data_IF_135144555099
#
_entry.id   IF_135144555099
#
_cell.length_a   1.000
_cell.length_b   1.000
_cell.length_c   1.000
_cell.angle_alpha   90.00
_cell.angle_beta   90.00
_cell.angle_gamma   90.00
#
_symmetry.space_group_name_H-M   'P 1'
#
loop_
_entity.id
_entity.type
_entity.pdbx_description
1 polymer ?
#
# COMPACT_ATOMS: atom_id res chain seq x y z
N UNK A 1 29.45 54.33 -7.39
CA UNK A 1 28.76 53.66 -8.45
C UNK A 1 27.77 52.68 -7.75
N UNK A 2 26.60 52.57 -8.50
CA UNK A 2 25.05 52.20 -7.33
C UNK A 2 25.17 50.69 -7.62
N UNK A 3 24.53 49.75 -6.53
CA UNK A 3 24.02 48.57 -6.77
C UNK A 3 24.87 47.39 -7.60
N UNK A 4 24.44 46.18 -6.88
CA UNK A 4 23.67 45.59 -6.44
C UNK A 4 23.24 44.19 -5.38
N UNK A 5 21.75 44.29 -4.49
CA UNK A 5 22.28 43.31 -3.92
C UNK A 5 21.58 42.29 -4.59
N UNK A 6 22.33 40.94 -4.17
CA UNK A 6 21.46 39.51 -4.58
C UNK A 6 20.82 38.97 -3.84
N UNK A 7 19.34 39.10 -4.09
CA UNK A 7 18.35 38.36 -3.14
C UNK A 7 18.83 37.01 -4.17
N UNK A 8 19.27 35.96 -3.10
CA UNK A 8 18.71 34.47 -3.32
C UNK A 8 17.19 34.53 -2.36
N UNK A 9 16.17 33.81 -4.14
CA UNK A 9 15.35 33.63 -3.89
C UNK A 9 15.38 31.67 -3.63
N UNK A 10 14.97 31.22 -1.97
CA UNK A 10 14.66 29.98 -2.19
C UNK A 10 13.17 29.56 -2.50
N UNK A 11 13.14 28.59 -3.90
CA UNK A 11 12.07 28.41 -4.20
C UNK A 11 11.56 27.03 -3.10
N UNK A 12 10.92 27.08 -2.10
CA UNK A 12 10.82 26.08 -1.67
C UNK A 12 9.93 24.66 -3.05
N UNK A 13 10.79 24.09 -3.14
CA UNK A 13 9.50 23.11 -4.35
C UNK A 13 8.94 22.06 -3.32
N UNK A 14 7.41 22.33 -3.10
CA UNK A 14 6.66 21.31 -2.80
C UNK A 14 6.63 20.09 -3.58
N UNK A 15 7.17 19.13 -3.61
CA UNK A 15 6.71 18.16 -4.43
C UNK A 15 5.66 17.74 -4.74
N UNK A 16 4.70 17.24 -5.36
CA UNK A 16 3.17 16.56 -5.05
C UNK A 16 4.00 15.91 -4.47
N UNK A 17 2.96 15.28 -3.47
CA UNK A 17 2.55 14.53 -2.55
C UNK A 17 1.66 13.69 -3.53
N UNK A 18 2.38 12.68 -4.64
CA UNK A 18 1.58 12.02 -5.31
C UNK A 18 0.25 10.88 -4.90
N UNK A 19 -0.85 11.45 -5.04
CA UNK A 19 -2.07 10.53 -3.93
C UNK A 19 -1.56 9.14 -4.13
N UNK A 20 -1.20 8.30 -4.11
CA UNK A 20 -1.71 7.12 -4.52
C UNK A 20 -3.14 6.81 -4.78
N UNK A 21 -3.63 6.40 -5.79
CA UNK A 21 -5.29 6.15 -6.45
C UNK A 21 -5.31 5.67 -5.76
N UNK A 22 -6.29 5.40 -4.60
CA UNK A 22 -6.69 4.99 -3.72
C UNK A 22 -8.50 4.41 -5.02
N UNK A 23 -8.55 3.53 -5.69
CA UNK A 23 -9.70 2.95 -6.44
C UNK A 23 -10.88 2.16 -6.13
N UNK A 24 -12.09 2.33 -5.58
CA UNK A 24 -12.90 2.10 -5.48
C UNK A 24 -13.31 0.68 -4.50
N UNK A 25 -14.53 0.44 -3.75
CA UNK A 25 -14.83 -0.49 -3.00
C UNK A 25 -13.89 -0.12 -1.97
N UNK A 26 -12.89 1.12 -1.49
CA UNK A 26 -12.05 1.36 -0.10
C UNK A 26 -13.38 1.49 0.84
N UNK A 27 -13.61 1.07 2.04
CA UNK A 27 -14.49 1.52 3.35
C UNK A 27 -13.71 3.17 3.61
N UNK A 28 -14.80 4.20 3.61
CA UNK A 28 -15.12 5.73 3.53
C UNK A 28 -14.71 6.03 4.99
N UNK A 29 -15.01 4.76 5.77
CA UNK A 29 -14.12 5.12 7.47
C UNK A 29 -12.66 5.20 7.84
N UNK A 30 -11.76 4.73 6.59
CA UNK A 30 -10.64 4.15 7.17
C UNK A 30 -9.85 5.46 7.09
N UNK A 31 -8.96 5.62 8.05
CA UNK A 31 -8.21 7.00 7.91
C UNK A 31 -7.07 7.33 6.93
N UNK A 32 -6.92 8.20 6.17
CA UNK A 32 -6.55 8.81 5.23
C UNK A 32 -5.09 8.44 5.54
N UNK A 33 -4.29 8.40 6.75
CA UNK A 33 -2.95 8.28 7.08
C UNK A 33 -2.46 6.88 7.12
N UNK A 34 -3.40 5.88 7.74
CA UNK A 34 -3.66 4.90 7.52
C UNK A 34 -3.45 4.03 5.82
N UNK A 35 -4.09 4.75 5.60
CA UNK A 35 -4.61 4.36 3.86
C UNK A 35 -2.84 4.66 3.43
N UNK A 36 -2.51 5.78 3.55
CA UNK A 36 -1.12 6.30 2.82
C UNK A 36 0.01 5.33 3.31
N UNK A 37 -0.06 4.89 4.93
CA UNK A 37 0.75 3.37 5.45
C UNK A 37 0.61 2.26 4.87
N UNK A 38 -0.44 1.92 4.70
CA UNK A 38 -0.86 0.67 3.64
C UNK A 38 -0.08 0.42 2.37
N UNK A 39 -0.46 1.93 1.63
CA UNK A 39 0.34 2.01 0.27
C UNK A 39 1.36 1.89 0.40
N UNK A 40 2.22 2.82 1.16
CA UNK A 40 3.39 2.91 0.93
C UNK A 40 4.08 1.02 1.38
N UNK A 41 3.60 0.63 2.37
CA UNK A 41 4.02 -0.91 1.99
C UNK A 41 4.18 -2.01 1.42
N UNK A 42 2.37 -2.01 0.85
CA UNK A 42 1.59 -2.63 -0.45
C UNK A 42 2.61 -2.67 -1.13
N UNK A 43 3.05 -1.33 -1.49
CA UNK A 43 4.20 -1.06 -3.07
C UNK A 43 5.87 -0.99 -2.70
N UNK A 44 5.89 -1.54 -1.87
CA UNK A 44 7.69 -1.06 -1.42
C UNK A 44 8.41 -1.89 -2.07
N UNK A 45 8.07 -2.52 -2.85
CA UNK A 45 9.29 -3.33 -3.54
C UNK A 45 9.17 -3.31 -5.12
N UNK A 46 8.04 -2.64 -5.82
CA UNK A 46 7.68 -2.64 -6.95
C UNK A 46 8.62 -1.60 -7.30
N UNK A 47 9.08 -1.63 -8.22
CA UNK A 47 10.06 -0.69 -9.65
C UNK A 47 9.46 0.54 -9.42
N UNK A 48 8.72 0.80 -9.93
CA UNK A 48 7.54 2.16 -10.15
C UNK A 48 6.61 2.39 -8.94
N UNK A 49 6.63 2.38 -7.76
CA UNK A 49 5.18 2.32 -6.64
C UNK A 49 4.46 3.39 -6.91
N UNK A 50 4.95 5.19 -7.31
CA UNK A 50 3.87 5.82 -7.88
C UNK A 50 2.98 5.13 -8.68
N UNK A 51 3.22 4.31 -9.82
CA UNK A 51 2.28 3.66 -11.00
C UNK A 51 0.97 2.79 -9.98
N UNK A 52 1.43 2.14 -9.04
CA UNK A 52 0.77 1.36 -8.50
C UNK A 52 -0.73 1.56 -8.10
N UNK A 53 -1.62 0.70 -8.13
CA UNK A 53 -3.29 1.07 -7.59
C UNK A 53 -3.59 0.28 -6.44
N UNK A 54 -4.25 0.54 -5.88
CA UNK A 54 -4.61 0.02 -4.44
C UNK A 54 -6.22 0.43 -4.55
N UNK A 55 -7.08 -0.79 -3.89
CA UNK A 55 -8.53 -1.23 -4.21
C UNK A 55 -9.05 -1.86 -3.27
N UNK A 56 -10.09 -1.71 -2.71
CA UNK A 56 -10.99 -2.74 -1.74
C UNK A 56 -10.34 -2.56 -0.33
N UNK A 57 -9.89 -1.58 0.21
CA UNK A 57 -8.89 -1.76 1.32
C UNK A 57 -9.87 -1.70 2.34
N UNK A 58 -9.97 -2.34 3.33
CA UNK A 58 -10.58 -2.39 4.65
C UNK A 58 -10.06 -3.09 5.74
N UNK A 59 -11.17 -2.77 6.57
CA UNK A 59 -10.53 -3.46 8.20
C UNK A 59 -10.51 -5.25 8.18
N UNK A 60 -9.17 -6.21 8.56
CA UNK A 60 -9.40 -7.45 8.59
C UNK A 60 -10.06 -8.08 9.61
N UNK A 61 -10.50 -9.35 10.04
CA UNK A 61 -11.13 -9.76 10.78
C UNK A 61 -9.71 -10.77 11.49
N UNK A 62 -8.37 -9.91 11.62
CA UNK A 62 -7.67 -10.69 11.53
C UNK A 62 -6.81 -9.76 12.90
N UNK A 63 -6.21 -10.69 13.91
CA UNK A 63 -5.99 -10.39 15.60
C UNK A 63 -6.77 -8.93 16.36
N UNK A 64 -7.97 -9.20 16.38
CA UNK A 64 -9.41 -8.30 16.95
C UNK A 64 -9.37 -7.02 15.90
N UNK A 65 -9.27 -7.13 14.57
CA UNK A 65 -9.56 -6.14 13.45
C UNK A 65 -8.25 -5.33 12.90
N UNK A 66 -6.71 -5.55 13.91
CA UNK A 66 -6.11 -4.54 13.95
C UNK A 66 -5.26 -4.64 12.56
N UNK A 67 -5.39 -5.42 11.35
CA UNK A 67 -4.97 -5.65 9.95
C UNK A 67 -6.36 -5.17 9.10
N UNK A 68 -5.33 -4.87 8.11
CA UNK A 68 -6.13 -4.35 6.93
C UNK A 68 -6.01 -5.34 5.81
N UNK A 69 -7.15 -5.66 5.03
CA UNK A 69 -6.65 -6.24 3.61
C UNK A 69 -7.26 -5.25 2.64
N UNK A 70 -6.98 -5.44 1.78
CA UNK A 70 -6.71 -4.61 0.39
C UNK A 70 -6.19 -5.48 -0.78
N UNK A 71 -6.47 -5.18 -2.41
CA UNK A 71 -5.32 -5.20 -3.34
C UNK A 71 -4.94 -4.88 -3.74
N UNK A 72 -3.92 -4.90 -4.48
CA UNK A 72 -2.46 -4.05 -5.21
C UNK A 72 -2.14 -4.36 -6.79
N UNK A 73 -1.79 -3.53 -7.50
CA UNK A 73 -1.24 -3.75 -8.76
C UNK A 73 -0.30 -2.50 -9.14
N UNK A 74 0.54 -3.41 -9.86
CA UNK A 74 1.93 -2.24 -9.59
C UNK A 74 1.59 -1.55 -10.95
N UNK A 75 0.83 -1.16 -11.36
CA UNK A 75 0.40 -0.27 -12.51
C UNK A 75 0.02 -0.59 -13.79
N UNK A 76 -0.91 0.00 -14.57
CA UNK A 76 -1.17 0.09 -16.51
C UNK A 76 -2.08 -1.52 -16.32
N UNK A 77 -1.97 -2.25 -16.94
CA UNK A 77 -2.65 -3.22 -16.93
C UNK A 77 -2.66 -4.66 -16.16
N UNK A 78 -1.46 -4.39 -15.12
CA UNK A 78 -1.41 -5.69 -14.21
C UNK A 78 -2.25 -6.00 -13.32
N UNK A 79 -2.60 -7.42 -12.80
CA UNK A 79 -3.45 -8.15 -12.26
C UNK A 79 -3.20 -7.38 -10.82
N UNK A 80 -4.28 -7.41 -10.16
CA UNK A 80 -4.67 -7.17 -8.56
C UNK A 80 -4.68 -8.44 -8.38
N UNK A 81 -3.57 -7.69 -7.27
CA UNK A 81 -3.00 -9.08 -6.23
C UNK A 81 -3.87 -8.72 -4.52
N UNK A 82 -4.60 -9.65 -4.16
CA UNK A 82 -4.79 -9.71 -2.57
C UNK A 82 -3.79 -9.62 -2.05
N UNK A 83 -3.82 -9.23 -0.59
CA UNK A 83 -2.78 -8.82 0.68
C UNK A 83 -3.62 -8.58 1.94
N UNK A 84 -2.60 -8.82 2.96
CA UNK A 84 -3.28 -8.79 4.29
C UNK A 84 -2.09 -7.89 4.90
N UNK A 85 -2.23 -6.58 5.53
CA UNK A 85 -1.45 -5.40 6.19
C UNK A 85 -1.63 -5.71 7.52
N UNK A 86 -0.70 -5.37 8.42
CA UNK A 86 -0.65 -4.89 9.90
C UNK A 86 0.09 -3.51 9.88
N UNK A 87 -0.51 -2.33 10.16
CA UNK A 87 0.28 -1.28 10.54
C UNK A 87 -0.33 -0.88 12.41
N UNK A 88 1.08 -1.48 12.86
CA UNK A 88 0.75 -1.10 14.65
C UNK A 88 0.68 0.47 15.03
N UNK A 89 0.70 0.64 15.92
CA UNK A 89 0.90 2.23 16.65
C UNK A 89 2.21 2.59 16.80
N UNK A 90 3.41 1.82 17.03
CA UNK A 90 4.57 1.16 17.48
C UNK A 90 5.28 1.52 16.17
N UNK A 91 4.94 1.80 14.59
CA UNK A 91 5.17 1.60 13.29
C UNK A 91 5.84 0.96 13.18
N UNK A 92 5.78 -0.79 13.71
CA UNK A 92 5.81 -2.00 12.95
C UNK A 92 4.60 -2.27 11.88
N UNK A 93 5.21 -2.32 11.11
CA UNK A 93 4.75 -3.44 10.22
C UNK A 93 4.97 -4.90 9.18
N UNK A 94 3.65 -5.40 8.56
CA UNK A 94 4.02 -6.45 8.28
C UNK A 94 2.63 -6.75 7.05
N UNK A 95 3.44 -7.44 6.46
CA UNK A 95 2.70 -7.75 4.88
C UNK A 95 2.77 -8.84 4.49
N UNK A 96 1.29 -9.60 4.28
CA UNK A 96 1.28 -10.41 3.50
C UNK A 96 0.72 -10.34 2.21
N UNK A 97 1.89 -10.77 0.84
CA UNK A 97 1.32 -10.42 -0.19
C UNK A 97 1.09 -11.81 -1.62
N UNK A 98 -0.15 -11.85 -1.85
CA UNK A 98 -0.08 -13.40 -2.28
C UNK A 98 0.39 -14.25 -3.64
N UNK A 99 0.60 -12.46 -4.32
CA UNK A 99 2.06 -12.76 -5.38
C UNK A 99 3.14 -13.35 -5.05
N UNK A 100 3.91 -13.01 -3.93
CA UNK A 100 5.07 -13.54 -3.14
C UNK A 100 4.97 -15.36 -3.52
N UNK A 101 3.83 -15.57 -3.21
CA UNK A 101 3.71 -16.97 -3.12
C UNK A 101 3.48 -17.79 -4.73
N UNK A 102 3.58 -17.01 -5.30
CA UNK A 102 2.74 -17.22 -7.00
C UNK A 102 3.87 -16.88 -7.45
N UNK A 103 5.03 -16.52 -6.87
CA UNK A 103 6.81 -16.77 -8.22
C UNK A 103 7.04 -17.77 -8.34
N UNK A 104 7.52 -18.52 -9.13
CA UNK A 104 8.74 -19.77 -9.59
C UNK A 104 9.33 -19.73 -8.57
N UNK A 105 9.43 -20.89 -7.89
CA UNK A 105 10.12 -21.31 -6.66
C UNK A 105 9.81 -20.82 -5.34
N UNK A 106 8.53 -20.30 -5.01
CA UNK A 106 8.14 -20.11 -3.56
C UNK A 106 6.75 -21.21 -3.30
N UNK A 107 6.24 -22.44 -4.15
CA UNK A 107 5.46 -22.91 -4.53
C UNK A 107 5.48 -24.12 -3.26
N UNK A 108 5.49 -23.64 -1.89
CA UNK A 108 5.38 -24.32 -0.90
C UNK A 108 4.21 -23.62 0.67
N UNK A 109 3.70 -22.87 -0.07
CA UNK A 109 2.90 -21.65 0.83
C UNK A 109 1.77 -21.08 0.17
N UNK A 110 1.40 -21.47 -0.78
CA UNK A 110 0.69 -20.57 -1.87
C UNK A 110 -0.84 -20.88 -1.01
N UNK A 111 -1.58 -22.15 -0.61
CA UNK A 111 -2.50 -22.72 -0.05
C UNK A 111 -2.62 -21.78 1.35
N UNK A 112 -1.47 -21.93 2.07
CA UNK A 112 -1.35 -21.52 3.62
C UNK A 112 -1.52 -19.90 3.31
N UNK A 113 -1.01 -19.28 2.44
CA UNK A 113 -1.49 -17.92 2.03
C UNK A 113 -2.69 -17.53 2.25
N UNK A 114 -3.09 -18.26 0.97
CA UNK A 114 -4.82 -18.14 0.53
C UNK A 114 -5.78 -18.51 1.61
N UNK A 115 -5.53 -19.39 2.76
CA UNK A 115 -6.29 -20.25 4.04
C UNK A 115 -6.34 -18.82 4.53
N UNK A 116 -5.50 -18.15 4.50
CA UNK A 116 -5.12 -17.26 5.63
C UNK A 116 -6.19 -15.96 5.57
N UNK A 117 -5.60 -15.38 4.01
CA UNK A 117 -6.16 -14.32 3.46
C UNK A 117 -8.09 -14.50 3.50
N UNK A 118 -8.21 -15.18 3.35
CA UNK A 118 -9.90 -16.16 3.38
C UNK A 118 -10.01 -16.17 4.92
N UNK A 119 -9.58 -16.43 6.04
CA UNK A 119 -9.70 -16.23 7.44
C UNK A 119 -9.79 -15.17 8.16
N UNK A 120 -8.95 -13.90 7.39
CA UNK A 120 -8.95 -12.36 7.48
C UNK A 120 -10.28 -11.79 6.85
N UNK A 121 -10.85 -12.77 6.09
CA UNK A 121 -12.00 -11.64 5.31
C UNK A 121 -11.39 -11.07 4.54
N UNK A 122 -10.06 -11.26 3.80
CA UNK A 122 -9.21 -10.43 2.61
C UNK A 122 -9.96 -10.76 1.13
N UNK A 123 -10.03 -12.92 1.12
CA UNK A 123 -10.61 -13.02 -0.02
C UNK A 123 -12.20 -13.78 0.47
N UNK A 124 -12.80 -14.11 -0.58
CA UNK A 124 -14.47 -14.94 -0.20
C UNK A 124 -14.08 -16.37 -0.06
#
# INVERSE_FOLDING_TARGET
MKKAAALISILAFSAPAAAQQVVDGTDSGLDPAVVRSIGALATRDFAAPADARLRNLKKSLARNGHGYCGEVSPGGAGAFVPFHAIVEENGDTSLLLLSDFTRPGATGHLDIAQRLLKNFGCTP
#
